data_IF_425249137748
#
_entry.id   IF_425249137748
#
_cell.length_a   1.000
_cell.length_b   1.000
_cell.length_c   1.000
_cell.angle_alpha   90.00
_cell.angle_beta   90.00
_cell.angle_gamma   90.00
#
_symmetry.space_group_name_H-M   'P 1'
#
loop_
_entity.id
_entity.type
_entity.pdbx_description
1 polymer ?
#
# COMPACT_ATOMS: atom_id res chain seq x y z
N UNK A 1 2.88 -44.14 9.42
CA UNK A 1 2.05 -42.85 8.19
C UNK A 1 2.48 -41.51 7.98
N UNK A 2 2.11 -41.04 6.93
CA UNK A 2 3.01 -39.43 6.56
C UNK A 2 2.06 -38.52 7.23
N UNK A 3 0.71 -38.93 7.90
CA UNK A 3 -0.09 -37.50 8.85
C UNK A 3 -1.24 -37.23 7.82
N UNK A 4 -1.48 -37.81 6.52
CA UNK A 4 -2.67 -37.51 5.57
C UNK A 4 -3.85 -38.26 6.43
N UNK A 5 -4.74 -37.41 6.94
CA UNK A 5 -6.16 -37.85 7.64
C UNK A 5 -7.76 -36.67 6.85
N UNK A 6 -8.55 -37.03 8.23
CA UNK A 6 -9.63 -36.16 7.82
C UNK A 6 -9.41 -34.18 8.41
N UNK A 7 -8.53 -34.00 9.98
CA UNK A 7 -7.66 -33.43 10.25
C UNK A 7 -6.52 -32.03 9.51
N UNK A 8 -5.80 -33.26 8.66
CA UNK A 8 -5.51 -32.72 8.00
C UNK A 8 -5.17 -33.47 6.00
N UNK A 9 -6.10 -33.15 5.46
CA UNK A 9 -6.56 -33.41 4.20
C UNK A 9 -5.47 -32.71 3.39
N UNK A 10 -5.30 -33.45 2.32
CA UNK A 10 -4.22 -33.61 1.54
C UNK A 10 -5.15 -32.38 0.13
N UNK A 11 -4.25 -31.44 -0.18
CA UNK A 11 -4.05 -30.54 -1.20
C UNK A 11 -2.54 -30.53 -2.17
N UNK A 12 -3.37 -30.02 -3.44
CA UNK A 12 -1.78 -29.61 -4.17
C UNK A 12 -2.17 -28.29 -4.63
N UNK A 13 -1.08 -27.97 -5.27
CA UNK A 13 -1.16 -26.30 -5.94
C UNK A 13 -1.36 -26.46 -7.12
N UNK A 14 -2.98 -26.04 -7.90
CA UNK A 14 -2.78 -25.99 -8.69
C UNK A 14 -3.20 -24.88 -9.98
N UNK A 15 -2.26 -23.79 -9.41
CA UNK A 15 -1.47 -22.80 -10.47
C UNK A 15 -0.60 -22.14 -9.28
N UNK A 16 0.38 -21.09 -10.02
CA UNK A 16 0.74 -20.41 -9.77
C UNK A 16 1.04 -19.05 -10.57
N UNK A 17 1.12 -18.02 -9.90
CA UNK A 17 1.33 -16.79 -10.21
C UNK A 17 2.66 -16.35 -10.16
N UNK A 18 3.55 -15.97 -11.44
CA UNK A 18 4.81 -15.27 -11.79
C UNK A 18 4.76 -13.98 -12.10
N UNK A 19 5.90 -13.50 -11.25
CA UNK A 19 5.80 -11.80 -11.18
C UNK A 19 6.37 -11.05 -10.65
N UNK A 20 6.34 -9.62 -10.40
CA UNK A 20 6.98 -8.76 -9.10
C UNK A 20 5.84 -8.20 -8.38
N UNK A 21 6.42 -8.20 -7.42
CA UNK A 21 5.41 -7.87 -5.82
C UNK A 21 6.21 -6.80 -4.76
N UNK A 22 5.42 -5.93 -4.91
CA UNK A 22 6.18 -4.48 -4.06
C UNK A 22 5.30 -4.14 -2.76
N UNK A 23 5.82 -4.02 -1.52
CA UNK A 23 5.39 -3.53 -0.36
C UNK A 23 5.31 -2.48 -0.30
N UNK A 24 4.07 -2.11 0.51
CA UNK A 24 4.80 -0.23 0.49
C UNK A 24 4.48 0.04 2.12
N UNK A 25 5.23 0.71 2.81
CA UNK A 25 4.49 1.70 4.07
C UNK A 25 4.58 3.07 3.26
N UNK A 26 3.52 3.47 3.28
CA UNK A 26 2.87 4.96 3.05
C UNK A 26 2.98 5.86 4.91
N UNK A 27 3.59 6.96 4.98
CA UNK A 27 3.79 7.82 6.17
C UNK A 27 3.62 9.15 6.15
N UNK A 28 3.23 9.85 6.72
CA UNK A 28 2.99 11.17 7.09
C UNK A 28 2.70 11.47 8.66
N UNK A 29 3.36 13.17 9.14
CA UNK A 29 3.01 13.59 10.37
C UNK A 29 1.00 14.13 9.89
N UNK A 30 0.74 14.02 8.76
CA UNK A 30 -0.88 14.52 8.84
C UNK A 30 -1.85 14.55 10.06
N UNK A 31 -2.35 14.89 10.70
CA UNK A 31 -3.65 14.78 11.07
C UNK A 31 -4.73 15.17 10.71
N UNK A 32 -4.88 15.31 9.39
CA UNK A 32 -6.18 15.40 8.32
C UNK A 32 -6.70 13.75 8.39
N UNK A 33 -7.87 13.95 8.58
CA UNK A 33 -9.10 13.04 7.86
C UNK A 33 -9.12 12.17 7.01
N UNK A 34 -8.22 13.20 5.52
CA UNK A 34 -8.35 13.02 3.80
C UNK A 34 -6.64 12.37 3.38
N UNK A 35 -6.02 11.74 4.65
CA UNK A 35 -4.71 11.17 4.56
C UNK A 35 -5.01 9.43 3.56
N UNK A 36 -6.16 9.04 3.98
CA UNK A 36 -6.28 7.60 3.40
C UNK A 36 -6.40 7.92 1.71
N UNK A 37 -7.55 9.10 1.16
CA UNK A 37 -7.62 9.26 -0.05
C UNK A 37 -6.23 10.31 -0.29
N UNK A 38 -5.61 10.62 0.19
CA UNK A 38 -4.29 11.22 -0.49
C UNK A 38 -3.50 10.03 -0.88
N UNK A 39 -3.19 9.14 -0.35
CA UNK A 39 -2.14 7.64 -0.25
C UNK A 39 -2.97 6.88 -1.32
N UNK A 40 -4.49 7.16 -1.27
CA UNK A 40 -5.39 6.30 -2.71
C UNK A 40 -4.89 6.99 -4.20
N UNK A 41 -5.17 8.54 -3.90
CA UNK A 41 -4.38 8.69 -5.60
C UNK A 41 -3.29 8.72 -5.54
N UNK A 42 -2.39 9.21 -5.09
CA UNK A 42 -0.83 9.04 -4.89
C UNK A 42 -0.70 7.54 -5.57
N UNK A 43 -1.26 6.33 -5.00
CA UNK A 43 -1.20 4.72 -5.45
C UNK A 43 -2.34 4.37 -7.01
N UNK A 44 -2.91 5.13 -6.51
CA UNK A 44 -3.66 5.16 -8.25
C UNK A 44 -3.16 5.81 -9.80
N UNK A 45 -2.82 7.22 -9.24
CA UNK A 45 -1.79 8.51 -10.10
C UNK A 45 -2.78 9.23 -10.82
N UNK A 46 -4.17 9.19 -10.02
CA UNK A 46 -5.57 10.42 -10.34
C UNK A 46 -4.58 11.77 -9.60
N UNK A 47 -5.01 12.33 -10.89
CA UNK A 47 -4.65 14.10 -10.48
C UNK A 47 -4.88 14.71 -9.21
N UNK A 48 -4.58 15.24 -8.30
CA UNK A 48 -4.96 15.82 -6.94
C UNK A 48 -4.96 17.60 -6.95
N UNK A 49 -4.32 18.00 -8.03
CA UNK A 49 -3.76 19.09 -8.12
C UNK A 49 -5.14 20.02 -8.49
N UNK A 50 -5.93 19.67 -7.98
CA UNK A 50 -7.51 20.89 -7.55
C UNK A 50 -7.98 20.48 -6.27
N UNK A 51 -7.57 19.79 -5.60
CA UNK A 51 -7.23 19.56 -3.91
C UNK A 51 -6.07 20.06 -3.24
N UNK A 52 -5.89 21.46 -2.57
CA UNK A 52 -4.92 22.10 -2.07
C UNK A 52 -4.44 20.83 -1.01
N UNK A 53 -5.66 20.52 -0.42
CA UNK A 53 -5.20 20.22 1.20
C UNK A 53 -4.29 18.29 1.11
N UNK A 54 -5.09 17.70 -0.63
CA UNK A 54 -4.52 16.64 -0.71
C UNK A 54 -2.45 16.47 -1.09
N UNK A 55 -2.81 17.73 -2.04
CA UNK A 55 -1.16 17.89 -2.76
C UNK A 55 -0.70 18.18 -1.54
N UNK A 56 -0.73 18.59 -0.17
CA UNK A 56 -0.07 19.24 0.63
C UNK A 56 0.14 18.21 1.60
N UNK A 57 -0.91 16.86 1.80
CA UNK A 57 -1.11 15.66 2.44
C UNK A 57 0.30 14.75 1.79
N UNK A 58 0.29 14.49 0.56
CA UNK A 58 1.13 13.91 -0.50
C UNK A 58 2.44 14.35 -0.61
N UNK A 59 2.56 15.87 -0.54
CA UNK A 59 3.80 16.62 -0.56
C UNK A 59 4.34 16.02 0.67
N UNK A 60 3.89 16.15 2.13
CA UNK A 60 4.35 16.19 3.67
C UNK A 60 4.66 14.47 3.76
N UNK A 61 4.96 13.58 2.79
CA UNK A 61 4.37 12.15 2.98
C UNK A 61 5.89 11.16 2.26
N UNK A 62 6.16 10.41 2.84
CA UNK A 62 6.98 9.46 2.74
C UNK A 62 6.77 8.13 2.55
N UNK A 63 7.72 7.58 1.55
CA UNK A 63 6.68 5.71 1.60
C UNK A 63 8.39 5.22 1.69
N UNK A 64 8.00 3.97 2.06
CA UNK A 64 9.37 2.64 1.85
C UNK A 64 8.53 1.93 0.98
N UNK A 65 9.13 1.26 -0.20
CA UNK A 65 9.18 -0.18 -0.32
C UNK A 65 10.18 -1.61 -0.43
N UNK A 66 9.70 -2.02 -0.72
CA UNK A 66 10.23 -3.59 -0.76
C UNK A 66 9.85 -4.41 -1.62
N UNK A 67 11.04 -4.54 -2.84
CA UNK A 67 10.39 -5.17 -4.21
C UNK A 67 11.07 -6.79 -4.08
N UNK A 68 10.26 -7.54 -4.33
CA UNK A 68 10.44 -9.23 -5.02
C UNK A 68 10.23 -8.93 -6.35
N UNK A 69 11.22 -10.06 -7.32
CA UNK A 69 10.77 -10.66 -8.72
C UNK A 69 11.46 -8.75 -9.65
N UNK A 70 12.16 -8.05 -9.27
CA UNK A 70 12.68 -6.79 -9.80
C UNK A 70 13.67 -6.94 -10.36
N UNK A 71 14.37 -7.75 -10.63
CA UNK A 71 15.67 -7.77 -11.36
C UNK A 71 16.25 -9.37 -11.61
N UNK A 72 16.56 -9.38 -12.42
CA UNK A 72 17.54 -11.22 -13.36
C UNK A 72 17.67 -12.27 -12.04
N UNK A 73 18.51 -11.50 -10.92
CA UNK A 73 18.48 -12.43 -9.45
C UNK A 73 17.53 -12.03 -8.91
N UNK A 74 17.57 -13.12 -7.48
CA UNK A 74 16.45 -13.15 -6.25
C UNK A 74 16.34 -12.23 -5.53
N UNK A 75 17.27 -10.26 -6.20
CA UNK A 75 17.43 -9.82 -5.24
C UNK A 75 16.19 -8.95 -4.59
N UNK A 76 16.27 -8.66 -3.74
CA UNK A 76 15.33 -7.94 -2.62
C UNK A 76 15.56 -6.42 -2.69
N UNK A 77 14.67 -5.59 -3.44
CA UNK A 77 15.59 -4.19 -3.12
C UNK A 77 14.68 -3.23 -2.72
N UNK A 78 15.23 -2.43 -1.73
CA UNK A 78 14.51 -1.54 -0.67
C UNK A 78 14.75 0.21 -0.92
N UNK A 79 14.09 0.42 -1.00
CA UNK A 79 13.62 2.23 -1.92
C UNK A 79 12.76 2.54 -0.76
N UNK A 80 13.21 3.80 0.11
CA UNK A 80 12.78 4.85 0.63
C UNK A 80 12.82 5.91 -0.20
N UNK A 81 11.60 6.88 -0.22
CA UNK A 81 11.44 8.57 -0.71
C UNK A 81 10.07 9.28 -0.57
N UNK A 82 9.99 10.08 -1.50
CA UNK A 82 8.71 11.10 -1.11
C UNK A 82 7.58 10.31 -1.74
N UNK A 83 6.47 10.58 -1.13
CA UNK A 83 5.26 9.95 -1.78
C UNK A 83 4.85 10.70 -3.11
N UNK A 84 5.37 11.65 -3.70
CA UNK A 84 5.25 12.11 -4.78
C UNK A 84 6.07 11.27 -5.99
N UNK A 85 7.64 10.76 -5.38
CA UNK A 85 8.22 9.58 -6.83
C UNK A 85 7.41 8.19 -6.84
N UNK A 86 6.45 8.15 -6.01
CA UNK A 86 6.16 6.75 -5.50
C UNK A 86 5.79 5.86 -6.82
N UNK A 87 5.30 7.27 -7.71
CA UNK A 87 4.30 6.62 -9.57
C UNK A 87 5.63 5.84 -10.23
N UNK A 88 6.79 6.37 -10.33
CA UNK A 88 7.61 6.03 -11.30
C UNK A 88 8.27 4.66 -10.66
N UNK A 89 8.59 4.46 -9.27
CA UNK A 89 8.76 2.86 -8.69
C UNK A 89 7.54 2.36 -9.26
N UNK A 90 6.59 2.23 -8.99
CA UNK A 90 5.27 1.56 -9.44
C UNK A 90 5.18 0.81 -11.12
N UNK A 91 5.59 2.44 -12.07
CA UNK A 91 5.93 2.02 -13.08
C UNK A 91 7.21 1.30 -13.81
N UNK A 92 8.16 1.14 -12.84
CA UNK A 92 9.53 0.93 -13.07
C UNK A 92 9.04 -0.80 -12.53
N UNK A 93 9.35 -1.66 -14.51
CA UNK A 93 9.07 -2.90 -13.79
C UNK A 93 7.28 -3.40 -14.11
N UNK A 94 6.24 -2.91 -14.93
CA UNK A 94 5.52 -3.12 -14.38
C UNK A 94 5.08 -3.95 -16.10
N UNK A 95 6.01 -4.04 -16.18
CA UNK A 95 5.95 -4.82 -18.24
C UNK A 95 6.90 -6.13 -17.41
N UNK A 96 6.31 -7.24 -17.96
CA UNK A 96 7.05 -8.42 -18.53
C UNK A 96 8.68 -8.31 -19.29
N UNK A 97 9.47 -9.06 -19.21
CA UNK A 97 10.93 -9.23 -20.07
C UNK A 97 11.52 -9.99 -20.13
N UNK A 98 12.55 -10.30 -20.98
CA UNK A 98 13.65 -11.72 -20.86
C UNK A 98 14.39 -11.48 -19.43
N UNK A 99 14.83 -10.40 -19.21
CA UNK A 99 15.71 -9.90 -18.18
C UNK A 99 15.19 -9.88 -16.85
N UNK A 100 13.97 -9.69 -16.90
CA UNK A 100 12.96 -9.79 -15.36
C UNK A 100 11.77 -10.59 -15.37
N UNK A 101 12.39 -12.05 -15.62
CA UNK A 101 10.86 -12.63 -16.16
C UNK A 101 9.76 -13.61 -14.69
N UNK A 102 10.70 -12.64 -13.24
CA UNK A 102 9.87 -12.82 -12.51
C UNK A 102 9.97 -13.69 -11.17
N UNK A 103 9.72 -13.80 -10.26
CA UNK A 103 9.71 -14.56 -9.29
C UNK A 103 7.67 -15.35 -8.49
N UNK A 104 7.30 -16.70 -7.88
CA UNK A 104 6.66 -16.83 -7.95
C UNK A 104 6.40 -15.83 -6.49
N UNK A 105 4.99 -15.18 -6.60
CA UNK A 105 4.47 -14.22 -5.74
C UNK A 105 2.93 -14.71 -5.08
N UNK A 106 2.45 -15.69 -5.92
CA UNK A 106 0.86 -16.34 -5.44
C UNK A 106 1.04 -18.07 -5.51
N UNK A 107 0.19 -18.18 -5.27
CA UNK A 107 -0.43 -19.97 -5.55
C UNK A 107 -1.77 -19.97 -5.03
N UNK A 108 -2.63 -20.46 -5.52
CA UNK A 108 -3.42 -21.50 -5.39
C UNK A 108 -4.16 -22.82 -5.15
N UNK A 109 -4.78 -23.02 -4.16
CA UNK A 109 -4.27 -24.20 -3.93
C UNK A 109 -5.45 -25.53 -3.92
N UNK A 110 -5.86 -26.67 -4.22
CA UNK A 110 -7.21 -27.23 -4.42
C UNK A 110 -7.02 -28.32 -3.46
N UNK A 111 -8.00 -28.56 -2.83
CA UNK A 111 -7.92 -29.99 -2.07
C UNK A 111 -8.59 -31.23 -2.90
N UNK A 112 -7.17 -32.34 -2.41
CA UNK A 112 -7.54 -33.18 -3.89
C UNK A 112 -8.17 -34.65 -3.58
N UNK A 113 -9.38 -34.50 -2.74
CA UNK A 113 -10.41 -35.33 -2.60
C UNK A 113 -11.74 -34.95 -3.77
N UNK A 114 -11.64 -33.47 -4.35
CA UNK A 114 -13.10 -32.74 -4.77
C UNK A 114 -12.40 -32.47 -6.10
N UNK A 115 -10.97 -31.65 -5.90
CA UNK A 115 -10.87 -30.39 -6.43
C UNK A 115 -11.10 -29.15 -6.66
N UNK A 116 -11.41 -28.74 -5.10
CA UNK A 116 -12.57 -27.26 -4.89
C UNK A 116 -11.34 -26.93 -4.12
N UNK A 117 -11.67 -25.35 -4.70
CA UNK A 117 -10.26 -24.52 -4.07
C UNK A 117 -10.64 -24.20 -2.65
N UNK A 118 -9.21 -24.60 -2.04
CA UNK A 118 -9.02 -24.05 -0.38
C UNK A 118 -9.01 -22.71 -0.19
N UNK A 119 -9.63 -22.29 0.86
CA UNK A 119 -9.79 -20.62 1.39
C UNK A 119 -9.08 -20.63 2.25
N UNK A 120 -8.10 -19.62 2.86
CA UNK A 120 -7.42 -19.11 3.95
C UNK A 120 -8.95 -18.67 4.96
N UNK A 121 -9.36 -18.80 6.11
CA UNK A 121 -10.15 -17.90 6.59
C UNK A 121 -9.83 -16.91 7.76
N UNK A 122 -9.43 -15.41 7.48
CA UNK A 122 -8.77 -14.78 8.73
C UNK A 122 -9.31 -14.21 9.41
N UNK A 123 -9.42 -14.22 10.90
CA UNK A 123 -10.48 -12.85 11.42
C UNK A 123 -9.34 -12.76 12.83
N UNK A 124 -9.31 -11.77 13.00
CA UNK A 124 -8.53 -10.50 13.99
C UNK A 124 -9.30 -9.40 14.65
N UNK A 125 -8.88 -8.97 16.32
CA UNK A 125 -9.66 -7.53 16.46
C UNK A 125 -8.31 -7.04 16.20
N UNK A 126 -8.54 -5.63 16.23
CA UNK A 126 -7.82 -4.49 16.70
C UNK A 126 -8.13 -3.31 16.88
N UNK A 127 -7.27 -2.12 17.56
CA UNK A 127 -8.05 -0.63 18.07
C UNK A 127 -7.43 -0.31 16.94
N UNK A 128 -8.27 0.59 16.26
CA UNK A 128 -7.79 2.06 15.52
C UNK A 128 -7.95 3.19 16.24
N UNK A 129 -6.78 3.69 15.96
CA UNK A 129 -6.53 4.90 16.59
C UNK A 129 -6.60 5.81 15.32
N UNK A 130 -7.47 7.24 15.70
CA UNK A 130 -7.49 8.38 14.73
C UNK A 130 -6.83 9.26 15.72
N UNK A 131 -6.64 10.86 15.05
CA UNK A 131 -6.02 12.06 15.30
C UNK A 131 -6.40 13.02 14.72
N UNK A 132 -6.66 14.16 15.63
CA UNK A 132 -7.27 15.52 15.24
C UNK A 132 -6.56 16.99 15.94
N UNK A 133 -5.89 18.13 15.08
CA UNK A 133 -5.22 18.88 15.02
C UNK A 133 -5.84 19.88 15.27
N UNK A 134 -5.49 21.27 16.26
CA UNK A 134 -6.72 22.33 15.88
C UNK A 134 -5.13 23.42 16.07
N UNK A 135 -5.52 24.30 15.03
CA UNK A 135 -4.32 25.77 15.01
C UNK A 135 -5.48 26.29 16.26
N UNK A 136 -4.33 27.21 16.81
CA UNK A 136 -4.51 28.58 17.29
C UNK A 136 -4.93 29.68 16.24
N UNK A 137 -6.02 30.27 16.94
CA UNK A 137 -6.45 31.72 16.07
C UNK A 137 -6.15 32.75 16.71
N UNK A 138 -6.25 33.49 16.30
CA UNK A 138 -6.00 35.64 16.78
C UNK A 138 -7.06 36.24 16.49
N UNK A 139 -7.72 36.87 17.31
CA UNK A 139 -8.43 38.10 16.87
C UNK A 139 -7.80 39.36 17.10
N UNK A 140 -7.75 39.94 16.20
CA UNK A 140 -6.78 41.27 16.35
C UNK A 140 -8.01 42.43 15.82
N UNK A 141 -8.37 43.16 17.01
CA UNK A 141 -9.22 44.66 17.23
C UNK A 141 -8.52 45.93 16.68
N UNK A 142 -8.61 46.69 15.59
CA UNK A 142 -8.26 47.85 15.63
C UNK A 142 -9.32 48.82 15.23
N UNK A 143 -9.07 49.84 15.96
CA UNK A 143 -10.58 50.86 15.73
C UNK A 143 -9.58 52.41 15.76
N UNK A 144 -9.50 52.79 14.95
CA UNK A 144 -8.92 54.13 14.52
C UNK A 144 -9.90 55.40 13.83
N UNK A 145 -11.19 54.99 14.33
CA UNK A 145 -12.23 55.85 14.08
C UNK A 145 -12.35 56.79 15.08
N UNK A 146 -13.39 58.11 14.72
CA UNK A 146 -13.27 59.31 15.92
C UNK A 146 -14.77 58.86 16.57
N UNK A 147 -14.81 57.83 16.76
CA UNK A 147 -16.58 57.39 17.48
C UNK A 147 -16.47 56.14 18.08
N UNK A 148 -17.35 55.80 18.48
CA UNK A 148 -17.65 54.08 19.33
C UNK A 148 -18.09 53.01 18.44
#
# INVERSE_FOLDING_TARGET
ALGVNAENPPAYISSVAYGRQVYLKLSTNSHSTKVKAAFDAAVSGKSVSGDVELTNIIKNSSFKAVIYGGSAKDEVQIIDGNLGDLRDILKKGATFNRETPGVPIAYTTNFLKDNELAVIKNNSEYMETTSKAYTDGKINIDHSGGYV
#
